data_IF_629829797607
#
_entry.id   IF_629829797607
#
_cell.length_a   1.000
_cell.length_b   1.000
_cell.length_c   1.000
_cell.angle_alpha   90.00
_cell.angle_beta   90.00
_cell.angle_gamma   90.00
#
_symmetry.space_group_name_H-M   'P 1'
#
loop_
_entity.id
_entity.type
_entity.pdbx_description
1 polymer ?
#
# COMPACT_ATOMS: atom_id res chain seq x y z
N UNK A 1 0.05 29.61 -12.33
CA UNK A 1 -1.30 29.04 -12.18
C UNK A 1 -1.63 29.63 -10.90
N UNK A 2 -3.23 30.03 -11.02
CA UNK A 2 -3.87 30.25 -9.46
C UNK A 2 -3.70 28.71 -8.47
N UNK A 3 -3.95 28.66 -7.73
CA UNK A 3 -3.86 26.73 -6.51
C UNK A 3 -5.11 26.71 -7.39
N UNK A 4 -5.51 25.20 -7.15
CA UNK A 4 -7.14 25.08 -6.55
C UNK A 4 -7.36 25.13 -5.58
N UNK A 5 -8.71 25.67 -5.46
CA UNK A 5 -9.55 25.42 -3.86
C UNK A 5 -10.56 24.00 -3.69
N UNK A 6 -9.70 23.52 -2.97
CA UNK A 6 -10.41 21.56 -2.78
C UNK A 6 -12.02 21.55 -2.31
N UNK A 7 -12.83 20.90 -3.16
CA UNK A 7 -14.26 21.10 -3.07
C UNK A 7 -14.62 19.70 -2.69
N UNK A 8 -15.45 19.84 -1.71
CA UNK A 8 -16.27 18.81 -1.27
C UNK A 8 -17.09 17.85 -1.56
N UNK A 9 -16.79 16.73 -1.37
CA UNK A 9 -17.99 15.42 -1.60
C UNK A 9 -18.99 15.10 -0.36
N UNK A 10 -20.14 15.65 -1.39
CA UNK A 10 -21.04 14.96 -0.27
C UNK A 10 -21.66 13.54 0.04
N UNK A 11 -21.59 13.49 0.98
CA UNK A 11 -21.38 11.81 1.33
C UNK A 11 -22.77 11.65 2.24
N UNK A 12 -23.42 10.10 1.78
CA UNK A 12 -24.66 10.29 2.28
C UNK A 12 -23.88 9.43 4.23
N UNK A 13 -24.62 10.06 5.17
CA UNK A 13 -23.89 9.67 6.60
C UNK A 13 -22.72 10.12 7.04
N UNK A 14 -22.30 9.53 8.25
CA UNK A 14 -20.53 10.19 8.57
C UNK A 14 -19.86 9.30 8.17
N UNK A 15 -18.39 9.92 8.08
CA UNK A 15 -17.62 8.90 6.81
C UNK A 15 -16.76 7.97 7.51
N UNK A 16 -16.34 7.14 7.43
CA UNK A 16 -15.71 6.47 8.12
C UNK A 16 -14.11 6.38 7.24
N UNK A 17 -14.03 6.03 6.35
CA UNK A 17 -12.82 6.18 5.67
C UNK A 17 -13.07 6.15 3.56
N UNK A 18 -12.29 6.50 3.62
CA UNK A 18 -12.29 6.32 1.73
C UNK A 18 -10.36 5.56 1.40
N UNK A 19 -10.59 4.68 -0.10
CA UNK A 19 -9.60 3.83 -0.74
C UNK A 19 -9.25 4.50 -1.73
N UNK A 20 -8.21 4.53 -2.40
CA UNK A 20 -7.68 4.27 -3.75
C UNK A 20 -7.39 3.74 -4.49
N UNK A 21 -7.70 3.03 -5.59
CA UNK A 21 -7.46 1.78 -6.77
C UNK A 21 -7.30 2.67 -7.89
N UNK A 22 -6.48 3.21 -8.41
CA UNK A 22 -6.31 3.43 -9.76
C UNK A 22 -6.60 5.02 -9.56
N UNK A 23 -7.79 5.08 -10.32
CA UNK A 23 -8.66 6.07 -10.64
C UNK A 23 -10.28 6.00 -10.00
N UNK A 24 -10.68 5.09 -9.21
CA UNK A 24 -11.73 5.03 -8.30
C UNK A 24 -11.31 5.24 -7.06
N UNK A 25 -12.33 5.56 -6.86
CA UNK A 25 -12.43 5.97 -5.18
C UNK A 25 -13.58 5.54 -4.42
N UNK A 26 -13.35 4.51 -3.68
CA UNK A 26 -14.15 4.19 -2.06
C UNK A 26 -14.69 4.45 -1.37
N UNK A 27 -16.07 4.67 -0.97
CA UNK A 27 -15.95 5.29 0.40
C UNK A 27 -16.64 4.73 1.52
N UNK A 28 -16.69 4.68 2.38
CA UNK A 28 -17.56 3.92 3.40
C UNK A 28 -17.64 4.66 4.36
N UNK A 29 -19.25 4.93 4.90
CA UNK A 29 -19.58 5.32 5.72
C UNK A 29 -20.75 4.52 6.63
N UNK A 30 -21.47 4.39 8.01
CA UNK A 30 -22.25 3.84 8.65
C UNK A 30 -23.05 3.39 8.21
N UNK A 31 -23.74 3.60 6.96
CA UNK A 31 -25.12 2.93 6.51
C UNK A 31 -24.80 2.53 4.85
N UNK A 32 -23.95 3.68 3.68
CA UNK A 32 -23.19 3.44 2.63
C UNK A 32 -21.57 3.08 2.39
N UNK A 33 -21.84 2.51 1.17
CA UNK A 33 -20.41 2.21 0.30
C UNK A 33 -20.55 2.79 -1.20
N UNK A 34 -19.76 3.51 -1.60
CA UNK A 34 -20.09 4.38 -2.55
C UNK A 34 -19.15 4.21 -3.49
N UNK A 35 -18.96 3.98 -4.65
CA UNK A 35 -17.81 3.80 -5.67
C UNK A 35 -17.62 5.18 -6.80
N UNK A 36 -16.75 5.71 -6.45
CA UNK A 36 -16.69 7.09 -7.85
C UNK A 36 -15.28 6.94 -8.56
N UNK A 37 -15.69 8.04 -9.55
CA UNK A 37 -14.38 7.47 -10.72
C UNK A 37 -13.82 9.15 -10.45
N UNK A 38 -12.57 9.10 -10.71
CA UNK A 38 -11.43 10.44 -11.02
C UNK A 38 -11.49 10.70 -12.31
N UNK A 39 -11.31 12.16 -12.98
CA UNK A 39 -10.82 12.28 -14.38
C UNK A 39 -12.38 12.29 -15.06
N UNK A 40 -12.80 13.46 -14.86
CA UNK A 40 -14.14 13.31 -15.93
C UNK A 40 -13.79 14.70 -16.47
N UNK A 41 -14.40 15.22 -17.12
CA UNK A 41 -14.01 16.37 -18.49
C UNK A 41 -13.82 17.42 -17.65
N UNK A 42 -14.83 17.61 -16.87
CA UNK A 42 -14.56 18.65 -15.41
C UNK A 42 -14.09 18.67 -14.12
N UNK A 43 -13.82 18.03 -13.88
CA UNK A 43 -12.36 17.53 -12.95
C UNK A 43 -13.31 16.97 -11.92
N UNK A 44 -14.89 16.40 -11.80
CA UNK A 44 -15.55 16.25 -11.02
C UNK A 44 -15.38 14.59 -10.40
N UNK A 45 -15.50 14.17 -9.18
CA UNK A 45 -15.73 13.12 -9.31
C UNK A 45 -16.84 12.08 -9.50
N UNK A 46 -17.48 11.19 -10.26
CA UNK A 46 -18.01 10.86 -10.75
C UNK A 46 -19.07 9.61 -10.00
N UNK A 47 -19.97 9.86 -9.41
CA UNK A 47 -20.67 8.18 -8.74
C UNK A 47 -20.57 7.31 -9.58
N UNK A 48 -20.41 6.04 -9.31
CA UNK A 48 -20.92 5.18 -10.19
C UNK A 48 -21.49 4.20 -9.94
N UNK A 49 -21.28 3.53 -8.49
CA UNK A 49 -22.46 2.68 -7.98
C UNK A 49 -22.28 3.32 -6.55
N UNK A 50 -23.36 2.56 -5.87
CA UNK A 50 -23.13 2.15 -4.16
C UNK A 50 -23.45 0.75 -4.16
N UNK A 51 -22.77 -0.12 -2.67
CA UNK A 51 -23.49 -1.46 -2.89
C UNK A 51 -25.21 -1.84 -2.42
N UNK A 52 -25.13 -2.56 -2.83
CA UNK A 52 -26.51 -3.28 -2.73
C UNK A 52 -26.66 -3.26 -1.32
N UNK A 53 -25.50 -4.03 -0.85
CA UNK A 53 -25.26 -4.43 0.72
C UNK A 53 -24.10 -3.76 1.42
N UNK A 54 -24.74 -3.04 2.58
CA UNK A 54 -23.39 -2.91 3.41
C UNK A 54 -22.76 -2.94 3.80
N UNK A 55 -20.96 -2.93 3.83
CA UNK A 55 -19.97 -3.86 4.32
C UNK A 55 -19.61 -3.65 5.96
N UNK A 56 -20.39 -4.50 6.58
CA UNK A 56 -20.79 -3.85 7.85
C UNK A 56 -19.28 -4.07 8.90
N UNK A 57 -18.12 -3.65 8.30
CA UNK A 57 -16.79 -3.79 8.92
C UNK A 57 -15.95 -2.83 7.75
N UNK A 58 -15.81 -2.35 7.82
CA UNK A 58 -14.98 -1.43 6.20
C UNK A 58 -14.02 -2.05 6.83
N UNK A 59 -12.75 -2.27 5.58
CA UNK A 59 -11.05 -2.23 5.82
C UNK A 59 -10.65 -1.56 6.75
N UNK A 60 -9.26 -1.95 7.40
CA UNK A 60 -8.44 -1.33 8.13
C UNK A 60 -7.07 -1.61 7.14
N UNK A 61 -6.77 -0.67 6.83
CA UNK A 61 -4.86 -0.72 5.89
C UNK A 61 -5.25 -1.95 4.69
N UNK A 62 -6.46 -2.77 4.17
CA UNK A 62 -6.45 -3.72 3.15
C UNK A 62 -7.28 -2.75 2.24
N UNK A 63 -6.44 -2.57 1.24
CA UNK A 63 -7.22 -1.17 -0.03
C UNK A 63 -7.94 -2.86 -0.52
N UNK A 64 -9.37 -2.26 -0.83
CA UNK A 64 -10.38 -2.86 -1.66
C UNK A 64 -9.72 -3.07 -3.30
N UNK A 65 -10.14 -3.67 -4.27
CA UNK A 65 -9.52 -3.74 -5.42
C UNK A 65 -10.65 -3.69 -6.70
N UNK A 66 -10.27 -2.96 -7.48
CA UNK A 66 -11.22 -2.85 -8.61
C UNK A 66 -10.70 -3.05 -9.89
N UNK A 67 -11.02 -4.16 -10.47
CA UNK A 67 -11.17 -5.26 -11.38
C UNK A 67 -12.21 -4.34 -12.53
N UNK A 68 -11.38 -3.69 -13.65
CA UNK A 68 -12.02 -3.12 -14.92
C UNK A 68 -12.37 -3.83 -15.85
N UNK A 69 -11.60 -4.93 -16.19
CA UNK A 69 -11.44 -6.12 -17.22
C UNK A 69 -12.60 -7.21 -17.04
N UNK A 70 -13.23 -7.23 -15.39
CA UNK A 70 -14.31 -8.21 -15.43
C UNK A 70 -15.18 -7.15 -14.71
N UNK A 71 -15.09 -5.95 -14.25
CA UNK A 71 -16.13 -4.97 -13.95
C UNK A 71 -16.38 -5.66 -12.31
N UNK A 72 -15.40 -6.05 -11.40
CA UNK A 72 -15.38 -6.27 -10.01
C UNK A 72 -14.70 -5.58 -9.55
N UNK A 73 -15.53 -5.32 -7.94
CA UNK A 73 -14.90 -4.33 -6.86
C UNK A 73 -15.31 -5.76 -5.86
N UNK A 74 -13.55 -5.64 -5.34
CA UNK A 74 -13.34 -6.82 -4.17
C UNK A 74 -12.89 -6.03 -2.69
N UNK A 75 -13.61 -6.33 -1.78
CA UNK A 75 -13.58 -5.74 -0.35
C UNK A 75 -13.54 -6.12 0.82
N UNK A 76 -12.45 -6.65 1.12
CA UNK A 76 -12.14 -7.71 2.96
C UNK A 76 -12.32 -6.76 3.69
N UNK A 77 -13.19 -7.66 4.27
CA UNK A 77 -14.54 -7.48 5.53
C UNK A 77 -13.68 -8.14 6.43
N UNK A 78 -13.25 -7.49 7.80
CA UNK A 78 -12.96 -8.59 8.88
C UNK A 78 -14.07 -9.24 9.50
N UNK A 79 -15.22 -9.12 9.12
CA UNK A 79 -16.18 -9.84 9.59
C UNK A 79 -16.84 -9.18 10.88
N UNK A 80 -17.89 -9.89 11.73
CA UNK A 80 -18.59 -9.41 12.82
C UNK A 80 -17.65 -9.79 13.87
N UNK A 81 -17.73 -8.94 15.37
CA UNK A 81 -16.68 -9.15 16.12
C UNK A 81 -16.61 -10.52 16.53
N UNK A 82 -15.98 -11.47 16.68
CA UNK A 82 -16.07 -13.06 16.24
C UNK A 82 -16.76 -13.91 15.89
N UNK A 83 -16.70 -13.34 14.39
CA UNK A 83 -17.16 -13.27 12.65
C UNK A 83 -15.94 -14.50 11.82
N UNK A 84 -15.92 -15.29 11.13
CA UNK A 84 -15.17 -15.26 9.91
C UNK A 84 -15.06 -14.10 9.13
N UNK A 85 -13.85 -14.11 8.58
CA UNK A 85 -13.54 -13.22 7.90
C UNK A 85 -14.36 -13.07 6.57
N UNK A 86 -14.36 -11.64 5.52
CA UNK A 86 -15.23 -12.31 4.44
C UNK A 86 -14.48 -11.47 2.70
N UNK A 87 -14.77 -11.83 1.94
CA UNK A 87 -14.40 -11.00 1.08
C UNK A 87 -15.74 -11.05 0.00
N UNK A 88 -15.96 -10.37 -0.09
CA UNK A 88 -17.45 -9.10 -0.99
C UNK A 88 -16.74 -8.83 -2.10
N UNK A 89 -17.50 -9.76 -2.71
CA UNK A 89 -17.22 -8.99 -4.34
C UNK A 89 -18.69 -8.45 -5.02
N UNK A 90 -18.27 -7.12 -5.64
CA UNK A 90 -19.44 -6.20 -6.02
C UNK A 90 -19.28 -6.05 -7.60
N UNK A 91 -20.23 -6.54 -8.04
CA UNK A 91 -20.33 -5.55 -9.85
C UNK A 91 -19.71 -4.32 -10.03
N UNK A 92 -18.90 -3.83 -10.41
CA UNK A 92 -18.82 -2.61 -10.48
C UNK A 92 -19.69 -1.57 -11.10
N UNK A 93 -20.39 -1.94 -12.35
CA UNK A 93 -21.36 -1.56 -12.86
C UNK A 93 -22.72 -1.24 -12.51
N UNK A 94 -23.38 -1.93 -11.54
CA UNK A 94 -24.36 -1.68 -10.90
C UNK A 94 -24.46 -1.90 -9.28
N UNK A 95 -23.16 -2.36 -8.55
CA UNK A 95 -22.97 -2.04 -7.07
C UNK A 95 -24.09 -3.62 -6.50
N UNK A 96 -24.54 -4.40 -7.14
CA UNK A 96 -24.77 -5.76 -6.91
C UNK A 96 -23.98 -6.65 -6.58
N UNK A 97 -24.05 -7.51 -5.16
CA UNK A 97 -23.08 -8.54 -4.90
C UNK A 97 -23.18 -9.54 -5.72
N UNK A 98 -22.28 -10.21 -6.16
CA UNK A 98 -21.97 -11.28 -6.78
C UNK A 98 -21.80 -12.68 -5.79
N UNK A 99 -20.34 -12.09 -5.10
CA UNK A 99 -20.07 -13.41 -4.31
C UNK A 99 -20.15 -12.65 -2.89
N UNK A 100 -19.87 -13.81 -1.72
CA UNK A 100 -19.81 -13.43 -0.03
C UNK A 100 -18.79 -14.49 0.22
N UNK A 101 -17.26 -14.16 -0.35
CA UNK A 101 -16.82 -16.11 0.49
C UNK A 101 -16.15 -15.69 1.91
N UNK A 102 -16.69 -16.72 2.40
CA UNK A 102 -16.56 -16.93 4.03
C UNK A 102 -15.01 -17.77 3.76
N UNK A 103 -14.12 -16.73 4.79
CA UNK A 103 -12.46 -16.65 4.97
C UNK A 103 -12.68 -17.71 6.43
N UNK A 104 -11.38 -19.04 6.99
CA UNK A 104 -11.25 -18.98 8.04
C UNK A 104 -10.52 -17.92 8.96
N UNK A 105 -10.28 -18.48 10.01
CA UNK A 105 -9.38 -17.72 11.09
C UNK A 105 -9.45 -16.17 10.89
N UNK A 106 -8.51 -15.16 10.89
CA UNK A 106 -8.59 -13.85 10.92
C UNK A 106 -8.08 -13.07 9.53
N UNK A 107 -8.21 -12.02 9.51
CA UNK A 107 -7.57 -11.57 8.22
C UNK A 107 -6.08 -10.82 9.22
N UNK A 108 -5.10 -11.62 8.24
CA UNK A 108 -3.58 -10.57 8.65
C UNK A 108 -3.47 -9.40 8.09
N UNK A 109 -2.69 -8.49 8.72
CA UNK A 109 -2.14 -7.13 8.32
C UNK A 109 -1.92 -6.88 7.25
N UNK A 110 -2.19 -7.42 5.96
CA UNK A 110 -1.11 -7.52 4.53
C UNK A 110 -1.85 -6.77 3.75
N UNK A 111 -1.74 -6.11 2.58
CA UNK A 111 -2.39 -6.04 1.65
C UNK A 111 -3.01 -6.92 0.72
N UNK A 112 -3.66 -6.90 0.49
CA UNK A 112 -4.49 -7.71 -0.91
C UNK A 112 -3.28 -7.95 -2.23
N UNK A 113 -3.16 -9.11 -2.17
CA UNK A 113 -2.26 -9.03 -3.80
C UNK A 113 -3.42 -9.77 -4.56
N UNK A 114 -3.16 -9.24 -5.97
CA UNK A 114 -4.37 -9.58 -7.38
C UNK A 114 -3.94 -9.70 -8.33
N UNK A 115 -4.18 -11.05 -9.24
CA UNK A 115 -4.19 -11.09 -10.65
C UNK A 115 -5.46 -12.06 -11.40
N UNK A 116 -5.36 -11.36 -12.73
CA UNK A 116 -6.21 -12.14 -13.46
C UNK A 116 -7.76 -12.82 -12.56
N UNK A 117 -8.35 -12.28 -11.78
CA UNK A 117 -9.71 -12.65 -11.27
C UNK A 117 -9.67 -13.30 -9.80
N UNK A 118 -7.74 -13.69 -9.27
CA UNK A 118 -7.33 -14.29 -7.87
C UNK A 118 -6.62 -13.23 -7.02
N UNK A 119 -7.34 -13.22 -5.89
CA UNK A 119 -6.62 -12.63 -5.03
C UNK A 119 -5.97 -13.45 -4.03
N UNK A 120 -5.04 -13.40 -3.78
CA UNK A 120 -4.25 -13.60 -2.34
C UNK A 120 -5.06 -12.84 -1.16
N UNK A 121 -5.09 -13.74 0.24
CA UNK A 121 -5.60 -13.20 1.20
C UNK A 121 -4.64 -14.22 2.25
N UNK A 122 -3.62 -13.25 2.96
CA UNK A 122 -3.19 -13.65 4.22
C UNK A 122 -4.38 -13.77 5.66
N UNK A 123 -4.11 -15.12 6.14
CA UNK A 123 -4.93 -15.53 7.55
C UNK A 123 -4.26 -15.64 8.29
N UNK A 124 -4.61 -15.63 9.36
CA UNK A 124 -4.25 -16.02 10.51
C UNK A 124 -5.03 -17.07 11.71
N UNK A 125 -4.38 -18.23 12.31
CA UNK A 125 -5.77 -19.11 12.87
C UNK A 125 -5.74 -18.71 14.17
N UNK A 126 -6.58 -18.51 14.33
CA UNK A 126 -7.45 -17.09 15.85
C UNK A 126 -7.46 -18.57 16.72
N UNK A 127 -6.82 -18.30 18.28
CA UNK A 127 -6.44 -18.68 18.89
C UNK A 127 -7.64 -19.37 19.91
N UNK A 128 -9.09 -19.74 19.30
CA UNK A 128 -10.71 -20.40 19.72
C UNK A 128 -11.11 -20.90 18.67
N UNK A 129 -10.74 -21.19 17.39
CA UNK A 129 -11.40 -21.30 16.14
C UNK A 129 -11.01 -22.35 15.42
N UNK A 130 -9.72 -22.57 15.30
CA UNK A 130 -9.09 -23.39 14.32
C UNK A 130 -7.82 -24.00 14.58
N UNK A 131 -7.44 -25.27 15.25
CA UNK A 131 -6.24 -25.63 15.32
C UNK A 131 -5.84 -26.36 13.96
N UNK A 132 -4.23 -26.62 13.64
CA UNK A 132 -3.16 -25.95 14.35
C UNK A 132 -3.30 -24.23 14.85
N UNK A 133 -3.26 -23.76 16.14
CA UNK A 133 -3.01 -22.35 16.19
C UNK A 133 -2.03 -21.49 15.91
N UNK A 134 -2.26 -20.63 15.65
CA UNK A 134 -1.10 -19.75 15.10
C UNK A 134 -0.34 -19.16 14.48
N UNK A 135 -1.31 -20.47 13.09
CA UNK A 135 -0.52 -20.64 11.74
C UNK A 135 -1.23 -19.58 10.63
N UNK A 136 0.37 -18.88 9.85
CA UNK A 136 -0.25 -18.15 9.01
C UNK A 136 -0.73 -18.83 7.55
N UNK A 137 -1.69 -19.03 7.10
CA UNK A 137 -1.99 -19.24 5.71
C UNK A 137 -2.10 -18.22 4.67
N UNK A 138 -1.60 -17.87 2.94
CA UNK A 138 -1.96 -17.68 2.38
C UNK A 138 -3.01 -18.31 1.64
N UNK A 139 -4.19 -17.64 1.24
CA UNK A 139 -5.57 -18.30 0.73
C UNK A 139 -5.55 -17.89 -0.77
N UNK A 140 -5.19 -18.67 -2.18
CA UNK A 140 -5.69 -18.14 -2.79
C UNK A 140 -7.46 -18.31 -3.41
N UNK A 141 -7.48 -17.15 -3.56
CA UNK A 141 -9.32 -16.95 -3.61
C UNK A 141 -9.74 -16.86 -5.57
N UNK A 142 -10.18 -17.30 -6.13
CA UNK A 142 -11.17 -17.33 -7.29
C UNK A 142 -12.26 -16.64 -7.24
N UNK A 143 -12.13 -14.97 -7.60
CA UNK A 143 -13.30 -14.10 -7.54
C UNK A 143 -13.92 -13.83 -8.27
N UNK A 144 -13.73 -14.16 -9.44
CA UNK A 144 -14.24 -13.99 -10.75
C UNK A 144 -14.54 -15.30 -11.42
N UNK A 145 -14.72 -16.36 -11.06
CA UNK A 145 -15.24 -17.65 -11.63
C UNK A 145 -16.32 -18.01 -10.49
N UNK A 146 -16.20 -19.10 -9.76
CA UNK A 146 -17.38 -19.42 -8.96
C UNK A 146 -17.56 -18.87 -7.22
N UNK A 147 -16.63 -18.08 -7.73
CA UNK A 147 -16.32 -17.46 -5.83
C UNK A 147 -16.33 -18.08 -4.58
N UNK A 148 -14.66 -19.15 -5.03
CA UNK A 148 -14.29 -19.68 -3.95
C UNK A 148 -13.04 -19.92 -3.76
N UNK A 149 -12.78 -20.72 -2.77
CA UNK A 149 -11.26 -20.97 -2.41
C UNK A 149 -10.64 -21.95 -3.41
N UNK A 150 -9.49 -21.95 -3.97
CA UNK A 150 -8.97 -22.04 -5.27
C UNK A 150 -7.57 -23.20 -4.32
N UNK A 151 -7.24 -22.58 -3.05
CA UNK A 151 -6.05 -23.18 -2.18
C UNK A 151 -5.85 -22.58 -1.67
N UNK A 152 -4.53 -22.52 -1.31
CA UNK A 152 -3.64 -21.65 -0.34
C UNK A 152 -2.12 -22.21 -0.30
N UNK A 153 -1.00 -21.50 0.91
CA UNK A 153 0.57 -22.31 1.08
C UNK A 153 0.69 -21.87 2.62
N UNK A 154 0.91 -21.95 2.46
CA UNK A 154 2.26 -22.13 4.11
C UNK A 154 3.12 -22.27 4.34
N UNK A 155 3.85 -22.09 5.30
CA UNK A 155 5.53 -22.25 5.86
C UNK A 155 5.75 -23.18 5.67
N UNK A 156 6.83 -23.56 4.67
CA UNK A 156 7.35 -24.76 4.45
C UNK A 156 7.95 -25.97 5.84
N UNK A 157 7.99 -27.32 5.83
CA UNK A 157 8.44 -27.71 6.96
C UNK A 157 9.75 -27.55 7.74
N UNK A 158 10.38 -27.25 6.73
CA UNK A 158 11.85 -26.55 7.85
C UNK A 158 11.31 -25.23 8.17
N UNK A 159 11.12 -24.27 8.10
CA UNK A 159 10.47 -22.71 8.45
C UNK A 159 8.88 -22.95 9.69
N UNK A 160 8.25 -24.08 9.74
CA UNK A 160 7.57 -24.16 10.81
C UNK A 160 7.46 -23.69 11.97
N UNK A 161 8.40 -23.87 12.65
CA UNK A 161 9.19 -23.12 13.68
C UNK A 161 9.02 -21.60 14.17
N UNK A 162 9.40 -20.57 12.77
CA UNK A 162 8.96 -19.61 13.05
C UNK A 162 7.57 -19.08 13.32
N UNK A 163 6.66 -20.15 13.42
CA UNK A 163 5.08 -19.50 13.79
C UNK A 163 5.10 -19.55 15.23
N UNK A 164 5.82 -20.47 16.02
CA UNK A 164 6.10 -20.72 17.78
C UNK A 164 6.83 -19.17 17.99
N UNK A 165 7.44 -18.61 16.88
CA UNK A 165 8.14 -17.25 17.61
C UNK A 165 7.48 -15.88 17.29
N UNK A 166 6.22 -16.21 16.83
CA UNK A 166 5.12 -15.00 16.40
C UNK A 166 5.34 -13.63 16.86
N UNK A 167 5.78 -13.39 18.50
CA UNK A 167 5.72 -12.25 18.97
C UNK A 167 5.64 -10.86 17.98
N UNK A 168 5.20 -10.27 17.98
CA UNK A 168 5.05 -8.51 17.33
C UNK A 168 4.83 -8.37 16.14
N UNK A 169 4.86 -9.49 14.95
CA UNK A 169 4.58 -9.20 13.76
C UNK A 169 3.49 -8.81 13.22
N UNK A 170 3.75 -7.68 12.89
CA UNK A 170 1.86 -6.61 11.84
C UNK A 170 1.89 -7.76 10.08
N UNK A 171 1.09 -8.25 10.28
CA UNK A 171 0.76 -9.64 8.90
C UNK A 171 1.32 -10.54 8.82
N UNK A 172 1.60 -11.64 10.29
CA UNK A 172 2.10 -12.55 10.47
C UNK A 172 3.72 -13.13 9.86
N UNK A 173 3.40 -14.37 9.84
CA UNK A 173 5.32 -14.84 9.45
C UNK A 173 5.26 -15.25 8.08
N UNK A 174 4.00 -15.64 7.84
CA UNK A 174 4.12 -15.29 5.97
C UNK A 174 3.07 -14.22 5.20
N UNK A 175 4.02 -13.63 4.58
CA UNK A 175 3.39 -12.46 3.96
C UNK A 175 3.13 -12.36 2.81
N UNK A 176 1.99 -12.44 1.89
CA UNK A 176 2.26 -12.20 0.20
C UNK A 176 2.83 -10.97 -0.28
N UNK A 177 3.54 -11.40 -1.40
CA UNK A 177 4.91 -10.44 -2.17
C UNK A 177 3.86 -10.34 -3.45
N UNK A 178 3.84 -11.02 -3.84
CA UNK A 178 3.09 -10.67 -5.02
C UNK A 178 2.33 -12.25 -5.88
N UNK A 179 1.09 -12.18 -6.21
CA UNK A 179 0.46 -12.89 -7.53
C UNK A 179 0.98 -12.66 -8.77
N UNK A 180 1.02 -13.45 -9.45
CA UNK A 180 1.68 -13.38 -10.97
C UNK A 180 0.24 -13.81 -11.23
N UNK A 181 0.45 -13.55 -12.95
CA UNK A 181 -0.93 -13.87 -13.18
C UNK A 181 -0.91 -15.33 -13.97
N UNK A 182 0.26 -15.92 -14.06
CA UNK A 182 0.27 -17.66 -14.29
C UNK A 182 -0.33 -18.13 -13.04
N UNK A 183 -0.89 -17.29 -11.74
CA UNK A 183 -1.13 -17.86 -10.54
C UNK A 183 0.24 -18.30 -9.54
N UNK A 184 1.03 -17.87 -10.02
CA UNK A 184 2.38 -18.36 -8.96
C UNK A 184 1.89 -17.21 -8.06
N UNK A 185 2.47 -17.58 -6.66
CA UNK A 185 2.38 -17.44 -5.35
C UNK A 185 3.60 -16.79 -5.18
N UNK A 186 4.33 -15.50 -4.69
CA UNK A 186 5.55 -15.03 -3.98
C UNK A 186 4.89 -14.74 -2.52
N UNK A 187 5.95 -15.24 -1.67
CA UNK A 187 5.89 -14.62 -0.37
C UNK A 187 6.86 -14.70 0.39
N UNK A 188 6.88 -13.88 1.38
CA UNK A 188 8.73 -13.67 2.61
C UNK A 188 7.86 -14.47 3.67
N UNK A 189 8.46 -14.71 4.06
CA UNK A 189 8.65 -15.63 5.68
C UNK A 189 10.04 -14.77 6.62
N UNK A 190 9.31 -14.06 7.50
CA UNK A 190 10.38 -13.66 8.61
C UNK A 190 9.94 -13.63 10.22
N UNK A 191 11.14 -13.83 10.44
CA UNK A 191 10.43 -14.17 12.83
C UNK A 191 10.88 -12.99 13.09
N UNK A 192 10.58 -12.71 14.10
CA UNK A 192 11.03 -11.68 15.03
C UNK A 192 12.55 -11.99 15.98
N UNK A 193 13.16 -11.18 15.74
CA UNK A 193 14.30 -11.19 16.13
C UNK A 193 15.44 -12.13 15.54
N UNK A 194 15.10 -11.99 14.11
CA UNK A 194 15.58 -12.77 13.55
C UNK A 194 16.47 -12.00 12.62
N UNK A 195 17.71 -12.34 11.88
CA UNK A 195 18.66 -11.60 10.74
C UNK A 195 18.28 -12.11 9.47
N UNK A 196 17.58 -12.72 8.95
CA UNK A 196 16.94 -13.62 8.12
C UNK A 196 15.82 -13.36 7.61
N UNK A 197 15.14 -13.56 6.02
CA UNK A 197 13.87 -13.40 5.47
C UNK A 197 14.44 -14.55 4.49
N UNK A 198 13.10 -15.12 4.33
CA UNK A 198 13.25 -16.51 2.97
C UNK A 198 11.95 -15.38 2.03
N UNK A 199 12.18 -15.81 0.60
CA UNK A 199 11.37 -14.95 -0.03
C UNK A 199 10.99 -16.77 -0.63
N UNK A 200 10.05 -17.28 -0.37
CA UNK A 200 9.28 -17.98 -1.12
C UNK A 200 8.51 -18.07 -2.79
N UNK A 201 8.64 -19.06 -3.55
CA UNK A 201 7.65 -19.12 -4.83
C UNK A 201 6.88 -20.29 -4.54
N UNK A 202 5.20 -20.63 -4.67
CA UNK A 202 4.69 -22.23 -5.29
C UNK A 202 4.45 -21.58 -6.46
N UNK A 203 4.07 -22.57 -7.37
CA UNK A 203 3.66 -22.54 -8.99
C UNK A 203 2.24 -22.78 -8.29
N UNK A 204 1.88 -21.78 -9.50
CA UNK A 204 0.20 -21.60 -9.48
C UNK A 204 -1.04 -22.68 -9.70
N UNK A 205 -0.29 -23.82 -10.09
CA UNK A 205 -0.70 -25.21 -10.64
C UNK A 205 -1.06 -26.14 -9.18
N UNK A 206 -0.58 -26.00 -8.47
CA UNK A 206 0.30 -26.99 -7.06
C UNK A 206 -0.98 -26.43 -6.11
N UNK A 207 -0.85 -25.29 -5.80
CA UNK A 207 -1.25 -24.40 -4.57
C UNK A 207 -2.65 -25.19 -4.27
N UNK A 208 -3.55 -26.13 -4.89
CA UNK A 208 -4.80 -27.00 -4.41
C UNK A 208 -4.55 -27.36 -3.09
N UNK A 209 -3.34 -28.13 -3.31
CA UNK A 209 -3.08 -28.95 -2.03
C UNK A 209 -2.04 -28.72 -0.95
N UNK A 210 -1.79 -27.43 -0.41
CA UNK A 210 -0.56 -27.08 0.19
C UNK A 210 0.57 -27.39 0.15
N UNK A 211 1.07 -26.79 -1.50
CA UNK A 211 2.51 -27.82 -1.33
C UNK A 211 3.61 -26.83 -0.72
N UNK A 212 4.79 -27.78 -0.44
CA UNK A 212 5.81 -27.07 -0.29
C UNK A 212 6.52 -25.87 -1.61
N UNK A 213 7.70 -25.23 -1.45
CA UNK A 213 7.76 -24.33 -2.40
C UNK A 213 8.47 -24.97 -3.26
N UNK A 214 8.40 -24.60 -4.78
CA UNK A 214 9.25 -24.89 -5.55
C UNK A 214 10.85 -23.99 -5.78
N UNK A 215 10.76 -22.70 -5.49
CA UNK A 215 11.78 -22.06 -5.10
C UNK A 215 12.15 -21.62 -3.85
N UNK A 216 13.19 -20.74 -3.73
CA UNK A 216 13.19 -20.17 -2.33
C UNK A 216 14.93 -19.30 -2.54
N UNK A 217 14.94 -18.47 -1.85
CA UNK A 217 16.64 -17.59 -1.56
C UNK A 217 16.04 -17.00 -0.64
N UNK A 218 17.23 -16.65 0.47
CA UNK A 218 17.44 -16.47 1.57
C UNK A 218 17.76 -14.46 1.29
N UNK A 219 17.42 -13.54 2.06
CA UNK A 219 17.91 -12.70 1.93
C UNK A 219 18.62 -11.98 3.60
N UNK A 220 19.88 -11.49 4.08
CA UNK A 220 20.26 -11.33 5.00
C UNK A 220 19.97 -10.18 5.11
N UNK A 221 19.71 -9.52 6.84
CA UNK A 221 20.06 -7.73 7.17
C UNK A 221 21.51 -7.49 6.88
N UNK A 222 21.54 -6.40 6.03
CA UNK A 222 22.37 -5.86 5.71
C UNK A 222 22.98 -4.93 7.05
N UNK A 223 22.56 -3.69 8.00
CA UNK A 223 22.30 -3.38 8.62
C UNK A 223 22.83 -4.04 9.97
N UNK A 224 24.00 -3.47 10.09
CA UNK A 224 25.38 -3.78 11.71
C UNK A 224 24.08 -3.72 12.81
N UNK A 225 23.87 -4.59 13.17
CA UNK A 225 22.95 -4.76 14.94
C UNK A 225 21.82 -4.92 14.92
N UNK A 226 21.30 -4.86 13.66
CA UNK A 226 19.81 -5.05 13.30
C UNK A 226 19.33 -6.41 13.63
N UNK A 227 17.96 -6.38 14.30
CA UNK A 227 17.21 -7.65 14.61
C UNK A 227 16.29 -8.14 14.20
N UNK A 228 15.36 -6.90 13.01
CA UNK A 228 14.37 -7.36 12.14
C UNK A 228 14.42 -6.72 11.10
N UNK A 229 13.73 -8.09 9.62
CA UNK A 229 13.88 -7.58 8.55
C UNK A 229 12.27 -8.19 8.22
N UNK A 230 11.52 -6.93 7.51
CA UNK A 230 10.88 -7.63 6.64
C UNK A 230 9.99 -6.86 5.54
N UNK A 231 9.67 -7.47 4.82
CA UNK A 231 8.79 -6.72 3.40
C UNK A 231 7.77 -4.92 4.20
N UNK A 232 8.22 -4.11 3.36
CA UNK A 232 7.58 -2.81 3.44
C UNK A 232 6.18 -3.05 2.05
N UNK A 233 6.77 -2.56 1.02
CA UNK A 233 5.84 -2.46 -0.03
C UNK A 233 6.71 -3.15 -1.42
N UNK A 234 5.94 -3.53 -2.50
CA UNK A 234 6.40 -4.47 -3.50
C UNK A 234 6.02 -4.01 -5.15
N UNK A 235 6.46 -3.66 -6.09
CA UNK A 235 5.39 -3.62 -7.52
C UNK A 235 6.46 -4.02 -9.03
N UNK A 236 5.31 -4.19 -9.37
CA UNK A 236 6.23 -5.21 -11.03
C UNK A 236 7.34 -4.15 -11.13
N UNK A 237 7.88 -4.96 -12.17
CA UNK A 237 9.07 -4.19 -12.61
C UNK A 237 9.28 -4.33 -14.08
N UNK A 238 8.81 -5.60 -14.62
CA UNK A 238 8.50 -6.32 -15.48
C UNK A 238 7.53 -7.76 -15.66
N UNK A 239 7.69 -8.63 -16.69
CA UNK A 239 6.31 -9.17 -16.38
C UNK A 239 6.95 -10.93 -15.74
N UNK A 240 8.57 -10.79 -15.64
CA UNK A 240 9.41 -11.73 -14.89
C UNK A 240 10.04 -11.08 -13.64
N UNK A 241 10.07 -9.91 -13.23
CA UNK A 241 10.22 -9.17 -12.23
C UNK A 241 9.81 -8.46 -11.42
N UNK A 242 9.95 -8.22 -10.03
CA UNK A 242 9.25 -7.16 -9.26
C UNK A 242 10.40 -6.21 -8.48
N UNK A 243 9.91 -5.03 -7.82
CA UNK A 243 10.77 -4.65 -6.43
C UNK A 243 10.47 -5.24 -5.62
N UNK A 244 10.88 -5.20 -4.52
CA UNK A 244 10.89 -5.59 -3.24
C UNK A 244 11.98 -4.36 -2.19
N UNK A 245 10.77 -3.82 -1.70
CA UNK A 245 11.63 -2.71 -0.10
C UNK A 245 11.70 -3.54 1.43
N UNK A 246 12.47 -3.50 1.43
CA UNK A 246 12.80 -4.27 2.85
C UNK A 246 12.99 -3.59 3.82
N UNK A 247 12.55 -3.47 5.21
CA UNK A 247 12.99 -2.70 6.11
C UNK A 247 14.06 -3.75 7.16
N UNK A 248 14.80 -2.87 7.54
CA UNK A 248 15.71 -3.40 8.23
C UNK A 248 15.89 -2.42 9.08
N UNK A 249 15.61 -2.93 11.06
CA UNK A 249 15.77 -2.39 12.11
C UNK A 249 16.37 -2.72 13.50
N UNK A 250 16.78 -2.36 13.98
CA UNK A 250 16.83 -2.26 15.13
C UNK A 250 15.85 -2.28 16.71
N UNK A 251 15.50 -3.41 17.09
CA UNK A 251 14.12 -3.59 17.75
C UNK A 251 13.28 -2.70 18.68
N UNK A 252 14.84 -1.91 19.36
CA UNK A 252 14.45 -0.61 20.57
C UNK A 252 14.53 0.26 19.96
N UNK A 253 14.92 0.63 18.77
CA UNK A 253 15.19 2.24 18.16
C UNK A 253 13.67 2.04 17.06
N UNK A 254 12.80 3.53 17.92
CA UNK A 254 12.12 4.08 16.44
C UNK A 254 12.32 3.16 15.02
N UNK A 255 10.70 2.48 14.59
CA UNK A 255 11.40 2.33 13.17
C UNK A 255 10.99 3.32 12.03
N UNK A 256 11.56 4.10 12.06
CA UNK A 256 11.18 5.31 11.19
C UNK A 256 13.08 6.23 11.96
N UNK A 257 13.85 6.08 12.62
CA UNK A 257 15.10 6.16 12.72
C UNK A 257 16.22 5.78 12.43
N UNK A 258 17.14 6.42 13.36
CA UNK A 258 18.95 6.15 12.63
C UNK A 258 18.68 4.69 13.21
N UNK A 259 17.84 3.69 13.81
CA UNK A 259 17.88 2.43 14.22
C UNK A 259 17.17 1.91 12.79
N UNK A 260 16.53 2.18 11.98
CA UNK A 260 16.08 1.50 10.51
C UNK A 260 16.70 2.35 9.02
N UNK A 261 16.32 1.46 8.28
CA UNK A 261 17.38 1.47 7.00
C UNK A 261 16.17 0.70 6.15
N UNK A 262 16.22 1.28 5.15
CA UNK A 262 15.32 0.08 3.61
C UNK A 262 16.47 -0.28 2.97
N UNK A 263 16.10 -1.39 2.41
CA UNK A 263 17.04 -2.45 0.91
C UNK A 263 16.13 -2.56 0.20
N UNK A 264 16.70 -2.09 -1.24
CA UNK A 264 15.56 -2.35 -2.36
C UNK A 264 15.82 -3.19 -3.14
N UNK A 265 15.00 -4.43 -3.75
CA UNK A 265 16.00 -5.34 -4.70
C UNK A 265 15.08 -5.60 -5.13
N UNK A 266 15.49 -5.80 -6.88
CA UNK A 266 14.88 -6.10 -8.02
C UNK A 266 15.03 -7.67 -7.69
N UNK A 267 14.14 -8.69 -7.74
CA UNK A 267 13.99 -9.92 -7.90
C UNK A 267 13.53 -10.54 -9.34
N UNK A 268 14.38 -11.29 -9.93
CA UNK A 268 13.52 -12.24 -10.62
C UNK A 268 12.72 -13.64 -10.32
N UNK A 269 11.35 -13.30 -10.88
CA UNK A 269 10.43 -14.14 -10.21
C UNK A 269 10.61 -15.58 -10.68
N UNK A 270 10.87 -16.02 -11.67
CA UNK A 270 11.32 -17.33 -12.57
C UNK A 270 12.38 -17.82 -12.13
N UNK A 271 13.82 -17.10 -11.65
CA UNK A 271 15.24 -17.64 -11.20
C UNK A 271 14.80 -17.68 -10.14
N UNK A 272 14.17 -16.90 -9.21
CA UNK A 272 14.01 -16.97 -7.66
C UNK A 272 15.32 -16.41 -7.01
N UNK A 273 15.92 -15.11 -8.14
CA UNK A 273 17.39 -14.99 -7.50
C UNK A 273 17.49 -12.90 -7.26
N UNK A 274 18.10 -12.48 -7.44
CA UNK A 274 18.20 -11.03 -6.51
C UNK A 274 18.61 -10.81 -8.35
N UNK A 275 18.36 -9.69 -8.93
CA UNK A 275 19.10 -9.23 -9.83
C UNK A 275 19.75 -8.12 -9.50
N UNK A 276 19.44 -7.47 -8.78
CA UNK A 276 20.56 -6.18 -7.82
C UNK A 276 20.01 -6.43 -6.80
N UNK A 277 20.66 -5.31 -5.73
CA UNK A 277 20.72 -4.49 -4.57
C UNK A 277 20.74 -2.95 -4.31
N UNK A 278 20.52 -2.34 -4.30
CA UNK A 278 20.22 -0.74 -4.12
C UNK A 278 21.11 -0.54 -2.90
N UNK A 279 21.84 0.41 -2.92
CA UNK A 279 22.60 1.26 -1.53
C UNK A 279 21.08 1.26 -1.00
N UNK A 280 21.53 1.19 0.74
CA UNK A 280 20.36 0.69 1.69
C UNK A 280 19.95 2.60 1.52
N UNK A 281 19.08 3.12 1.54
CA UNK A 281 18.15 3.89 2.28
C UNK A 281 17.72 4.62 3.82
N UNK A 282 18.16 5.09 4.75
CA UNK A 282 18.15 5.39 5.71
C UNK A 282 16.05 5.67 6.27
N UNK A 283 15.75 5.05 6.94
CA UNK A 283 14.12 5.04 7.36
C UNK A 283 13.87 4.27 6.70
N UNK A 284 12.22 4.31 6.49
CA UNK A 284 11.05 3.24 5.70
C UNK A 284 10.73 3.96 4.40
N UNK A 285 10.64 2.84 3.57
CA UNK A 285 10.22 2.68 2.04
C UNK A 285 8.66 3.12 2.41
N UNK A 286 7.26 3.83 2.40
CA UNK A 286 6.19 3.34 2.47
C UNK A 286 5.62 2.55 1.08
N UNK A 287 6.32 3.40 0.09
CA UNK A 287 5.58 2.62 -1.49
C UNK A 287 6.87 3.11 -2.55
N UNK A 288 7.15 2.22 -3.41
CA UNK A 288 8.04 1.94 -4.72
C UNK A 288 6.98 2.09 -6.37
N UNK A 289 7.40 2.37 -6.91
CA UNK A 289 6.91 2.20 -8.47
C UNK A 289 7.37 2.43 -9.72
N UNK A 290 7.66 1.41 -10.45
CA UNK A 290 8.09 1.68 -11.69
C UNK A 290 7.25 2.57 -12.80
N UNK A 291 7.82 3.46 -13.21
CA UNK A 291 7.78 4.19 -14.50
C UNK A 291 8.64 4.36 -15.54
N UNK A 292 7.36 3.38 -16.55
CA UNK A 292 8.07 3.27 -17.67
C UNK A 292 8.28 4.37 -18.43
N UNK A 293 7.37 5.28 -18.51
CA UNK A 293 7.24 6.68 -19.29
C UNK A 293 8.99 7.45 -19.31
N UNK A 294 9.71 7.41 -17.96
CA UNK A 294 10.71 7.89 -17.67
C UNK A 294 11.86 6.48 -17.53
N UNK A 295 11.42 5.61 -17.76
CA UNK A 295 12.28 3.84 -17.29
C UNK A 295 12.58 4.55 -16.01
N UNK A 296 12.45 4.97 -14.93
CA UNK A 296 12.67 4.94 -13.67
C UNK A 296 12.02 4.29 -12.37
N UNK A 297 12.54 3.74 -11.35
CA UNK A 297 11.74 2.92 -10.34
C UNK A 297 11.93 4.21 -8.94
N UNK A 298 10.75 4.50 -8.65
CA UNK A 298 10.63 5.91 -7.58
C UNK A 298 9.85 5.81 -6.40
N UNK A 299 10.60 5.97 -5.31
CA UNK A 299 10.67 4.97 -3.90
C UNK A 299 10.48 6.79 -3.30
N UNK A 300 9.18 6.28 -1.99
CA UNK A 300 9.11 7.20 -0.74
C UNK A 300 9.00 6.71 0.38
N UNK A 301 9.29 7.59 1.12
CA UNK A 301 9.88 7.23 2.38
C UNK A 301 9.84 8.26 3.72
N UNK A 302 10.26 7.86 4.42
CA UNK A 302 9.99 8.74 5.81
C UNK A 302 11.02 8.39 7.16
N UNK A 303 11.97 9.14 7.48
CA UNK A 303 12.94 8.82 8.38
C UNK A 303 12.54 10.42 9.31
N UNK A 304 12.93 9.66 10.63
CA UNK A 304 12.73 10.73 12.12
C UNK A 304 14.12 10.43 12.72
N UNK A 305 14.65 11.35 12.97
CA UNK A 305 16.07 10.91 13.86
C UNK A 305 15.95 10.66 15.33
N UNK A 306 15.09 10.73 15.98
CA UNK A 306 14.88 10.21 17.40
C UNK A 306 15.66 10.86 18.07
N UNK A 307 15.05 11.33 19.58
CA UNK A 307 15.72 12.08 21.01
C UNK A 307 16.18 12.93 20.98
N UNK A 308 16.53 13.93 20.60
CA UNK A 308 16.74 15.45 20.89
C UNK A 308 15.86 16.70 20.66
N UNK A 309 15.69 17.29 21.10
CA UNK A 309 15.30 18.59 21.52
C UNK A 309 15.24 19.84 19.69
N UNK A 310 15.21 18.58 18.80
CA UNK A 310 15.38 19.31 17.33
C UNK A 310 14.71 18.63 16.13
N UNK A 311 13.59 17.81 16.53
CA UNK A 311 12.67 16.99 15.69
C UNK A 311 12.59 17.77 14.10
N UNK A 312 13.15 16.82 12.84
CA UNK A 312 13.15 16.87 11.95
C UNK A 312 12.56 15.97 11.18
N UNK A 313 11.61 15.04 11.65
CA UNK A 313 10.59 14.04 10.68
C UNK A 313 10.87 14.43 9.85
N UNK A 314 11.66 13.56 8.52
CA UNK A 314 10.92 14.11 6.78
C UNK A 314 10.79 12.97 6.07
N UNK A 315 10.09 13.19 5.16
CA UNK A 315 9.88 12.45 3.73
C UNK A 315 11.35 12.80 2.99
N UNK A 316 10.92 11.00 2.45
CA UNK A 316 11.94 11.60 1.26
C UNK A 316 11.79 10.52 -0.16
N UNK A 317 12.23 11.05 -1.36
CA UNK A 317 11.75 10.74 -2.60
C UNK A 317 13.21 10.37 -3.14
N UNK A 318 13.36 8.71 -3.27
CA UNK A 318 14.66 8.19 -3.85
C UNK A 318 14.50 7.44 -5.47
N UNK A 319 14.56 7.65 -6.53
CA UNK A 319 15.02 7.47 -7.98
C UNK A 319 16.10 6.73 -8.56
N UNK A 320 15.63 5.23 -8.78
CA UNK A 320 16.99 4.29 -9.04
C UNK A 320 16.51 4.03 -10.62
N UNK A 321 18.19 3.84 -10.89
CA UNK A 321 17.68 3.04 -12.58
C UNK A 321 17.60 1.44 -12.12
N UNK A 322 16.67 1.36 -13.01
CA UNK A 322 15.95 -0.26 -13.15
C UNK A 322 16.52 -1.39 -13.50
N UNK A 323 17.28 -0.98 -14.33
CA UNK A 323 18.66 -2.45 -14.71
C UNK A 323 19.96 -2.62 -13.85
N UNK A 324 20.20 -1.72 -12.96
CA UNK A 324 21.31 -1.59 -11.87
C UNK A 324 21.14 -1.54 -10.96
N UNK A 325 19.80 -0.81 -10.19
CA UNK A 325 19.25 -0.53 -9.14
C UNK A 325 20.58 0.89 -8.25
N UNK A 326 20.88 1.42 -9.26
CA UNK A 326 22.26 2.80 -9.20
C UNK A 326 20.87 4.17 -9.02
N UNK A 327 21.40 4.81 -7.55
CA UNK A 327 20.58 5.53 -7.31
C UNK A 327 20.76 6.81 -8.47
N UNK A 328 20.04 7.34 -8.84
CA UNK A 328 19.44 8.43 -9.63
C UNK A 328 19.85 10.17 -9.54
N UNK A 329 18.99 10.00 -8.12
CA UNK A 329 18.47 10.93 -7.84
C UNK A 329 17.71 10.57 -6.40
N UNK A 330 18.14 11.55 -5.06
CA UNK A 330 17.63 11.61 -4.07
C UNK A 330 17.28 12.84 -3.49
N UNK A 331 16.23 13.07 -2.80
CA UNK A 331 16.46 14.77 -2.21
C UNK A 331 15.30 13.98 -0.81
N UNK A 332 15.29 15.30 -0.06
CA UNK A 332 14.21 15.56 1.18
C UNK A 332 13.48 16.58 1.62
N UNK A 333 12.01 16.36 2.32
CA UNK A 333 11.76 17.48 2.04
C UNK A 333 11.03 17.20 3.39
N UNK A 334 11.97 18.90 3.89
CA UNK A 334 11.81 18.81 5.81
C UNK A 334 10.66 20.22 6.09
N UNK A 335 10.48 19.31 7.10
CA UNK A 335 8.99 19.35 7.84
C UNK A 335 9.24 21.34 8.07
N UNK A 336 10.62 21.73 9.48
CA UNK A 336 10.79 23.07 9.31
C UNK A 336 10.81 23.85 8.36
N UNK A 337 11.15 23.86 7.91
CA UNK A 337 11.17 24.51 6.11
C UNK A 337 10.27 24.92 5.70
N UNK A 338 9.15 24.35 6.00
CA UNK A 338 7.76 24.67 5.22
C UNK A 338 6.41 24.83 6.27
N UNK A 339 6.62 25.06 7.69
CA UNK A 339 6.47 25.48 9.07
C UNK A 339 4.65 24.58 8.95
N UNK A 340 4.81 23.27 8.35
CA UNK A 340 3.57 22.56 8.21
C UNK A 340 4.18 21.10 8.56
N UNK A 341 3.54 20.17 9.31
CA UNK A 341 3.40 18.56 8.85
C UNK A 341 3.40 18.04 7.48
N UNK A 342 4.11 17.50 7.09
CA UNK A 342 3.62 16.60 5.94
C UNK A 342 3.20 15.41 6.25
N UNK A 343 2.21 15.02 5.11
CA UNK A 343 0.66 14.34 5.26
C UNK A 343 0.78 13.27 4.11
N UNK A 344 1.44 13.62 3.39
CA UNK A 344 1.47 12.63 2.18
C UNK A 344 2.61 12.74 1.23
N UNK A 345 3.52 11.67 0.69
CA UNK A 345 4.33 12.06 -0.20
C UNK A 345 4.11 10.94 -1.38
N UNK A 346 3.62 11.14 -2.59
CA UNK A 346 3.24 9.75 -3.49
C UNK A 346 3.52 10.57 -5.03
N UNK A 347 3.19 9.24 -5.61
CA UNK A 347 3.42 9.36 -7.08
C UNK A 347 1.79 9.52 -8.06
N UNK A 348 1.36 10.48 -8.51
CA UNK A 348 0.28 11.06 -9.34
C UNK A 348 0.23 10.70 -10.76
N UNK A 349 -1.16 10.45 -11.57
CA UNK A 349 -0.80 10.31 -12.72
C UNK A 349 -0.96 12.32 -13.35
N UNK A 350 -0.52 12.24 -14.23
CA UNK A 350 -0.83 13.38 -14.95
C UNK A 350 -1.25 13.23 -16.40
N UNK A 351 -1.70 14.40 -17.25
CA UNK A 351 -2.12 14.28 -18.23
C UNK A 351 -1.38 13.74 -19.88
N UNK A 352 -0.05 14.11 -19.45
CA UNK A 352 0.89 13.97 -20.51
C UNK A 352 2.52 13.07 -19.09
N UNK A 353 2.01 12.80 -18.19
CA UNK A 353 2.92 12.28 -17.44
C UNK A 353 2.83 11.71 -16.01
N UNK A 354 3.79 11.53 -15.08
CA UNK A 354 3.50 12.05 -13.60
C UNK A 354 4.14 13.02 -12.76
N UNK A 355 3.49 12.82 -11.48
CA UNK A 355 3.94 14.24 -10.72
C UNK A 355 4.43 13.41 -9.21
N UNK A 356 5.26 14.25 -9.17
CA UNK A 356 5.22 13.44 -7.07
C UNK A 356 4.10 14.95 -6.58
N UNK A 357 3.65 14.09 -5.32
CA UNK A 357 3.03 15.03 -5.37
C UNK A 357 3.08 14.82 -3.60
N UNK A 358 3.31 16.12 -2.54
CA UNK A 358 3.07 16.62 -1.73
C UNK A 358 2.20 17.34 -0.81
N UNK A 359 1.51 16.49 -0.11
CA UNK A 359 0.71 17.16 1.20
C UNK A 359 0.90 17.73 2.04
N UNK A 360 0.79 18.46 2.57
CA UNK A 360 0.91 18.91 4.16
C UNK A 360 -0.73 18.91 4.78
N UNK A 361 -0.34 19.02 6.39
CA UNK A 361 -1.47 19.06 7.14
C UNK A 361 -2.39 19.93 7.56
N UNK A 362 -2.27 20.80 7.11
CA UNK A 362 -3.16 21.96 6.41
C UNK A 362 -3.83 22.06 5.03
N UNK A 363 -3.26 20.78 4.15
CA UNK A 363 -3.72 20.54 2.95
C UNK A 363 -3.10 21.55 1.92
N UNK A 364 -2.22 22.16 2.21
CA UNK A 364 -1.77 22.71 1.25
C UNK A 364 -0.77 21.62 0.14
N UNK A 365 -0.81 21.66 -1.09
CA UNK A 365 -0.42 20.52 -1.99
C UNK A 365 0.48 21.45 -3.28
N UNK A 366 1.46 20.38 -3.37
CA UNK A 366 2.27 20.50 -4.34
C UNK A 366 2.26 19.58 -5.00
N UNK A 367 2.68 19.86 -6.39
CA UNK A 367 3.22 18.55 -7.34
C UNK A 367 3.88 19.32 -8.62
N UNK A 368 5.08 18.28 -8.74
CA UNK A 368 6.38 18.18 -9.23
C UNK A 368 6.44 17.44 -10.20
N UNK A 369 6.53 17.97 -11.20
CA UNK A 369 6.55 17.23 -12.39
C UNK A 369 8.04 16.24 -12.87
N UNK A 370 7.54 14.73 -12.78
CA UNK A 370 8.47 13.92 -12.75
C UNK A 370 9.69 13.90 -13.59
N UNK A 371 9.64 14.37 -14.44
CA UNK A 371 11.05 14.17 -15.28
C UNK A 371 11.64 15.56 -14.86
N UNK A 372 10.72 16.70 -14.57
CA UNK A 372 11.84 18.19 -14.16
C UNK A 372 11.67 17.16 -12.94
N UNK A 373 11.59 17.15 -11.73
CA UNK A 373 11.83 16.23 -10.93
C UNK A 373 13.59 15.39 -10.94
N UNK A 374 13.65 15.11 -12.06
CA UNK A 374 15.09 13.37 -12.29
C UNK A 374 16.12 14.60 -12.57
N UNK A 375 15.77 15.54 -13.53
CA UNK A 375 16.63 16.36 -14.29
C UNK A 375 16.99 17.45 -13.45
N UNK A 376 16.32 18.59 -11.93
CA UNK A 376 16.43 19.46 -11.46
C UNK A 376 16.34 19.16 -9.99
N UNK A 377 15.53 18.29 -9.84
CA UNK A 377 15.18 18.16 -8.19
C UNK A 377 13.95 18.65 -7.72
N UNK A 378 13.62 19.34 -6.57
CA UNK A 378 12.68 19.67 -6.10
C UNK A 378 13.06 21.49 -6.36
N UNK A 379 12.30 22.14 -6.94
CA UNK A 379 12.16 23.71 -7.00
C UNK A 379 12.53 24.36 -5.65
N UNK A 380 13.41 24.99 -5.74
CA UNK A 380 14.59 25.50 -4.39
C UNK A 380 13.32 26.36 -3.68
N UNK A 381 13.42 26.55 -2.41
CA UNK A 381 12.22 27.23 -1.41
C UNK A 381 11.48 28.35 -1.88
N UNK A 382 10.79 29.02 -2.12
CA UNK A 382 9.56 29.51 -3.01
C UNK A 382 9.51 29.88 -4.16
N UNK A 383 10.02 28.71 -5.00
CA UNK A 383 9.81 28.63 -6.46
C UNK A 383 8.58 27.98 -6.84
N UNK A 384 8.42 26.69 -5.60
CA UNK A 384 7.00 25.63 -6.04
C UNK A 384 5.67 26.21 -6.01
N UNK A 385 5.03 26.37 -7.09
CA UNK A 385 4.00 27.28 -7.40
C UNK A 385 2.79 25.97 -6.88
N UNK A 386 1.93 26.03 -5.46
CA UNK A 386 1.33 25.23 -5.03
C UNK A 386 0.10 24.82 -5.95
N UNK A 387 -0.11 23.39 -5.86
CA UNK A 387 -1.26 22.58 -6.77
C UNK A 387 -2.95 23.07 -6.04
N UNK A 388 -2.69 23.23 -4.55
CA UNK A 388 -4.06 23.82 -3.98
C UNK A 388 -3.85 25.11 -2.87
N UNK A 389 -5.20 25.35 -2.42
CA UNK A 389 -4.83 26.24 -1.56
C UNK A 389 -4.62 25.48 -0.20
N UNK A 390 -3.92 25.94 1.03
CA UNK A 390 -4.48 25.80 2.32
C UNK A 390 -6.26 25.48 3.10
N UNK A 391 -5.86 24.74 4.06
CA UNK A 391 -7.70 24.42 4.40
C UNK A 391 -7.74 25.37 5.40
N UNK A 392 -9.35 25.50 5.68
CA UNK A 392 -9.72 26.57 6.31
C UNK A 392 -9.20 26.96 7.54
N UNK A 393 -8.98 27.91 8.93
CA UNK A 393 -8.42 27.82 10.07
C UNK A 393 -8.53 26.80 10.84
N UNK A 394 -8.28 25.65 11.44
CA UNK A 394 -8.66 25.19 12.01
C UNK A 394 -8.95 23.68 11.25
N UNK A 395 -9.15 23.31 10.33
CA UNK A 395 -8.38 21.82 9.62
C UNK A 395 -7.86 21.81 9.26
N UNK A 396 -7.94 19.89 9.26
CA UNK A 396 -6.78 19.49 9.28
C UNK A 396 -6.85 18.15 8.08
N UNK A 397 -5.92 17.93 7.36
CA UNK A 397 -5.77 16.52 6.44
C UNK A 397 -5.51 15.18 7.75
N UNK A 398 -6.04 14.62 7.46
CA UNK A 398 -6.15 12.98 8.66
C UNK A 398 -5.56 12.30 7.19
N UNK A 399 -5.88 12.61 5.94
CA UNK A 399 -5.53 10.76 5.39
C UNK A 399 -5.31 11.47 3.59
N UNK A 400 -5.12 11.03 2.92
CA UNK A 400 -4.97 11.47 1.25
C UNK A 400 -4.86 10.54 0.49
N UNK A 401 -5.01 10.38 -0.35
CA UNK A 401 -4.81 9.31 -1.91
C UNK A 401 -5.24 10.16 -2.80
N UNK A 402 -4.82 9.54 -3.98
CA UNK A 402 -4.54 9.81 -5.53
C UNK A 402 -4.56 9.42 -6.29
N UNK A 403 -6.28 9.77 -6.99
CA UNK A 403 -6.52 8.88 -7.73
C UNK A 403 -6.54 8.89 -9.19
N UNK A 404 -5.92 8.79 -10.01
CA UNK A 404 -5.15 9.37 -11.45
C UNK A 404 -4.49 10.67 -11.13
N UNK A 405 -5.43 11.85 -11.77
CA UNK A 405 -4.91 13.36 -11.42
C UNK A 405 -5.69 13.60 -10.38
N UNK A 406 -6.62 13.53 -9.54
CA UNK A 406 -7.26 13.84 -8.55
C UNK A 406 -6.56 13.38 -6.86
N UNK A 407 -6.59 14.37 -6.71
CA UNK A 407 -6.03 14.16 -5.17
C UNK A 407 -7.79 14.25 -4.29
N UNK A 408 -7.42 13.27 -3.22
CA UNK A 408 -9.01 13.16 -1.76
C UNK A 408 -7.84 13.78 -0.74
N UNK A 409 -8.62 14.08 0.03
CA UNK A 409 -8.31 14.09 1.39
C UNK A 409 -9.52 14.08 2.19
N UNK A 410 -9.22 13.19 3.23
CA UNK A 410 -9.94 13.33 4.79
C UNK A 410 -9.32 14.12 5.65
N UNK A 411 -10.71 15.20 5.65
CA UNK A 411 -10.46 16.64 6.41
C UNK A 411 -11.39 16.34 7.57
N UNK A 412 -10.40 16.79 8.98
CA UNK A 412 -11.50 16.96 10.15
C UNK A 412 -11.22 18.47 10.79
N UNK A 413 -11.85 18.73 11.41
CA UNK A 413 -12.50 20.08 12.53
C UNK A 413 -11.71 19.96 13.55
N UNK A 414 -10.50 20.21 13.92
CA UNK A 414 -9.92 20.28 15.10
C UNK A 414 -10.97 21.01 15.85
N UNK A 415 -11.76 21.66 16.28
CA UNK A 415 -12.27 22.15 16.82
C UNK A 415 -13.64 21.41 17.03
N UNK A 416 -14.71 20.50 15.93
CA UNK A 416 -15.34 20.02 16.69
C UNK A 416 -15.16 18.38 16.46
N UNK A 417 -15.21 17.21 17.78
CA UNK A 417 -15.53 16.23 17.61
C UNK A 417 -15.76 15.50 16.52
N UNK A 418 -14.84 14.93 15.61
CA UNK A 418 -14.47 14.04 14.33
C UNK A 418 -15.11 13.29 13.58
N UNK A 419 -16.19 14.39 13.22
CA UNK A 419 -16.73 13.94 11.59
C UNK A 419 -15.46 14.49 10.74
N UNK A 420 -15.72 13.38 10.12
CA UNK A 420 -14.78 13.37 8.64
C UNK A 420 -15.12 13.80 7.64
N UNK A 421 -14.47 14.99 6.75
CA UNK A 421 -15.21 15.19 5.34
C UNK A 421 -14.46 14.93 4.26
N UNK A 422 -14.52 14.79 3.24
CA UNK A 422 -13.92 14.08 2.02
C UNK A 422 -13.84 15.81 0.97
N UNK A 423 -12.53 16.21 0.86
CA UNK A 423 -12.17 17.03 -0.05
C UNK A 423 -11.90 16.68 -1.50
N UNK A 424 -11.63 17.22 -2.34
CA UNK A 424 -10.93 16.57 -3.54
C UNK A 424 -10.82 17.85 -4.84
N UNK A 425 -9.52 17.77 -5.42
CA UNK A 425 -9.19 18.47 -6.83
C UNK A 425 -8.24 17.93 -7.67
N UNK A 426 -8.32 18.25 -8.87
CA UNK A 426 -7.52 18.04 -9.56
C UNK A 426 -6.31 18.67 -9.86
N UNK A 427 -5.02 17.70 -9.93
CA UNK A 427 -3.90 18.61 -10.53
C UNK A 427 -4.21 18.92 -11.72
N UNK A 428 -3.76 20.74 -11.99
CA UNK A 428 -4.12 21.02 -13.03
C UNK A 428 -3.48 20.26 -13.87
N UNK A 429 -3.58 20.89 -15.44
CA UNK A 429 -3.16 20.59 -16.74
C UNK A 429 -1.71 20.70 -16.65
#
# INVERSE_FOLDING_TARGET
MSPVIARPLTLEGDVESFYVHERYVLTFSKTSADVWRAGSELGHLNHVTGFSEPVPSPPFERFPIVDLERNLVIVPDHGPQNGPPLLWVFSLADGMLIHKLELYGALAQTRLQYADGKVLVAVEENDGRAPPNGRTTILLCDVAGDGGLLGGVHLPARLKAREEKRLNTVGGVLAPVQLRPNGDVIATSSEAWHTEMEVLRWRGADVLDFPEPDASFELRLSLEGGDRIHPTCTAPLDENSFIMAVAEAVSDVLQVGEGCQTAIHAVDAEAMTIRWSAECVGGRVSSVHYVAAVDAIVAFGEHDYGESDGDDPFAYVVVLDPAMGTRRRMETIKHPVQGTPLRYCGLGKKADGFAIIIVFRDGLTYAVDLRQFLEHGFPEDGTLTPASTSLEKGWEVEEVGVAGQTVILSVCDSTMNGSLHIRYFELNQ
#
